data_IF_696259817024
#
_entry.id   IF_696259817024
#
_cell.length_a   1.000
_cell.length_b   1.000
_cell.length_c   1.000
_cell.angle_alpha   90.00
_cell.angle_beta   90.00
_cell.angle_gamma   90.00
#
_symmetry.space_group_name_H-M   'P 1'
#
loop_
_entity.id
_entity.type
_entity.pdbx_description
1 polymer ?
#
# COMPACT_ATOMS: atom_id res chain seq x y z
N UNK A 1 -42.39 -32.96 -9.92
CA UNK A 1 -42.83 -31.41 -9.45
C UNK A 1 -41.46 -32.00 -8.21
N UNK A 2 -40.26 -31.45 -8.43
CA UNK A 2 -39.02 -32.14 -7.09
C UNK A 2 -38.85 -31.20 -6.14
N UNK A 3 -39.13 -31.15 -5.02
CA UNK A 3 -39.03 -30.07 -3.96
C UNK A 3 -37.68 -29.82 -3.68
N UNK A 4 -37.52 -28.33 -3.76
CA UNK A 4 -36.19 -27.68 -3.47
C UNK A 4 -36.01 -27.70 -1.90
N UNK A 5 -35.32 -28.58 -1.56
CA UNK A 5 -34.93 -28.76 -0.39
C UNK A 5 -34.16 -27.43 0.35
N UNK A 6 -34.64 -26.36 1.34
CA UNK A 6 -34.06 -25.55 1.69
C UNK A 6 -32.67 -25.70 2.00
N UNK A 7 -31.80 -25.06 1.49
CA UNK A 7 -30.28 -24.58 1.74
C UNK A 7 -30.64 -24.06 3.51
N UNK A 8 -29.79 -24.60 4.16
CA UNK A 8 -29.49 -24.10 5.34
C UNK A 8 -29.28 -22.56 5.44
N UNK A 9 -29.33 -21.36 6.56
CA UNK A 9 -29.02 -20.30 6.67
C UNK A 9 -27.45 -19.84 6.31
N UNK A 10 -26.72 -20.56 7.08
CA UNK A 10 -25.42 -20.87 6.78
C UNK A 10 -24.47 -21.29 4.90
N UNK A 11 -25.43 -22.46 3.97
CA UNK A 11 -25.23 -22.46 2.79
C UNK A 11 -25.76 -21.46 2.03
N UNK A 12 -26.81 -20.97 2.46
CA UNK A 12 -26.94 -19.24 1.97
C UNK A 12 -25.86 -18.12 1.90
N UNK A 13 -25.31 -17.83 3.02
CA UNK A 13 -24.51 -16.71 3.32
C UNK A 13 -23.14 -17.66 2.40
N UNK A 14 -22.59 -18.37 2.46
CA UNK A 14 -21.33 -18.76 2.10
C UNK A 14 -21.92 -18.53 0.21
N UNK A 15 -22.90 -18.63 -0.03
CA UNK A 15 -23.14 -19.10 -1.31
C UNK A 15 -23.14 -17.34 -1.92
N UNK A 16 -24.04 -16.69 -1.44
CA UNK A 16 -23.55 -15.37 -1.47
C UNK A 16 -22.58 -14.55 -1.16
N UNK A 17 -21.71 -15.13 -0.17
CA UNK A 17 -20.48 -14.34 -0.39
C UNK A 17 -19.43 -14.90 -1.62
N UNK A 18 -19.65 -16.21 -2.28
CA UNK A 18 -18.94 -16.90 -3.61
C UNK A 18 -19.35 -15.54 -4.56
N UNK A 19 -20.70 -15.38 -4.47
CA UNK A 19 -21.45 -14.87 -5.70
C UNK A 19 -20.71 -13.54 -5.78
N UNK A 20 -20.75 -12.60 -4.43
CA UNK A 20 -20.40 -11.64 -4.21
C UNK A 20 -19.05 -11.22 -4.84
N UNK A 21 -18.04 -12.22 -4.09
CA UNK A 21 -16.35 -12.08 -4.47
C UNK A 21 -16.45 -12.33 -5.71
N UNK A 22 -16.98 -12.83 -6.20
CA UNK A 22 -16.34 -13.04 -8.24
C UNK A 22 -16.26 -11.79 -8.43
N UNK A 23 -15.25 -12.07 -9.78
CA UNK A 23 -15.03 -10.72 -10.45
C UNK A 23 -15.87 -10.47 -11.65
N UNK A 24 -16.50 -9.49 -11.31
CA UNK A 24 -17.71 -9.27 -12.76
C UNK A 24 -17.55 -8.97 -14.15
N UNK A 25 -16.61 -9.98 -14.09
CA UNK A 25 -15.75 -10.71 -15.68
C UNK A 25 -15.85 -11.74 -16.15
N UNK A 26 -15.87 -12.34 -17.42
CA UNK A 26 -15.06 -13.06 -18.12
C UNK A 26 -13.62 -13.23 -17.91
N UNK A 27 -13.38 -14.40 -17.85
CA UNK A 27 -12.05 -14.55 -17.71
C UNK A 27 -11.42 -14.73 -19.00
N UNK A 28 -11.42 -14.36 -20.16
CA UNK A 28 -10.77 -13.58 -21.28
C UNK A 28 -10.64 -12.41 -20.92
N UNK A 29 -11.64 -11.42 -20.39
CA UNK A 29 -11.66 -9.97 -20.35
C UNK A 29 -10.05 -9.91 -19.58
N UNK A 30 -10.29 -10.58 -17.84
CA UNK A 30 -9.39 -10.60 -17.01
C UNK A 30 -8.02 -10.55 -17.95
N UNK A 31 -7.71 -11.78 -18.00
CA UNK A 31 -6.31 -11.83 -18.89
C UNK A 31 -6.13 -10.89 -19.99
N UNK A 32 -7.06 -10.18 -20.53
CA UNK A 32 -6.94 -9.09 -21.39
C UNK A 32 -6.46 -7.86 -21.37
N UNK A 33 -7.16 -7.58 -19.65
CA UNK A 33 -7.03 -6.32 -19.39
C UNK A 33 -5.54 -6.34 -18.16
N UNK A 34 -4.98 -7.78 -17.69
CA UNK A 34 -4.03 -7.65 -17.33
C UNK A 34 -2.89 -7.56 -18.56
N UNK A 35 -3.40 -7.98 -20.10
CA UNK A 35 -1.80 -8.17 -20.82
C UNK A 35 -2.23 -6.45 -21.57
N UNK A 36 -3.03 -6.25 -21.32
CA UNK A 36 -3.06 -4.50 -21.93
C UNK A 36 -1.95 -3.53 -21.35
N UNK A 37 -2.22 -3.75 -19.49
CA UNK A 37 -1.47 -3.21 -18.18
C UNK A 37 -0.29 -2.97 -18.54
N UNK A 38 0.00 -4.61 -18.75
CA UNK A 38 1.30 -5.02 -18.89
C UNK A 38 2.13 -4.60 -20.43
N UNK A 39 1.24 -4.60 -21.10
CA UNK A 39 1.64 -3.71 -22.32
C UNK A 39 1.97 -2.43 -22.34
N UNK A 40 1.48 -1.52 -21.52
CA UNK A 40 1.48 -0.10 -20.93
C UNK A 40 2.99 -0.34 -20.10
N UNK A 41 3.52 -0.85 -19.07
CA UNK A 41 4.54 -0.87 -18.74
C UNK A 41 6.04 -1.43 -19.71
N UNK A 42 5.35 -2.32 -20.82
CA UNK A 42 6.54 -2.68 -21.87
C UNK A 42 7.28 -1.13 -22.51
N UNK A 43 6.33 -0.49 -22.81
CA UNK A 43 6.12 0.68 -23.34
C UNK A 43 7.06 2.01 -22.81
N UNK A 44 6.04 2.21 -20.97
CA UNK A 44 6.67 2.62 -20.28
C UNK A 44 8.62 2.36 -20.17
N UNK A 45 9.14 1.10 -20.09
CA UNK A 45 10.65 0.36 -20.09
C UNK A 45 11.25 1.03 -21.46
N UNK A 46 10.63 0.31 -22.61
CA UNK A 46 11.51 0.74 -23.46
C UNK A 46 11.36 2.65 -23.43
N UNK A 47 10.55 3.73 -23.04
CA UNK A 47 10.68 4.88 -23.45
C UNK A 47 11.90 5.13 -22.43
N UNK A 48 12.39 4.72 -21.31
CA UNK A 48 12.68 5.28 -20.23
C UNK A 48 14.33 4.77 -20.64
N UNK A 49 13.78 3.33 -21.72
CA UNK A 49 15.66 3.64 -22.01
C UNK A 49 16.08 3.71 -23.41
N UNK A 50 15.03 4.55 -23.97
CA UNK A 50 15.08 4.84 -25.03
C UNK A 50 15.55 6.98 -25.07
N UNK A 51 15.06 6.96 -23.60
CA UNK A 51 14.90 8.72 -23.21
C UNK A 51 15.93 9.46 -23.79
N UNK A 52 17.14 9.26 -23.59
CA UNK A 52 18.49 10.06 -24.24
C UNK A 52 18.44 10.53 -25.82
N UNK A 53 17.48 9.27 -26.68
CA UNK A 53 17.53 9.19 -27.88
C UNK A 53 16.49 10.00 -28.65
N UNK A 54 15.45 9.87 -27.50
CA UNK A 54 14.31 10.77 -27.74
C UNK A 54 14.21 12.16 -27.70
N UNK A 55 15.53 12.39 -26.85
CA UNK A 55 15.71 13.89 -26.48
C UNK A 55 17.19 14.54 -26.47
N UNK A 56 17.61 14.24 -28.32
CA UNK A 56 18.82 14.96 -28.51
C UNK A 56 18.79 16.42 -28.40
N UNK A 57 18.12 17.27 -27.96
CA UNK A 57 18.28 18.72 -27.17
C UNK A 57 18.95 18.63 -26.02
N UNK A 58 19.24 17.96 -25.59
CA UNK A 58 19.97 17.94 -24.19
C UNK A 58 21.56 16.86 -24.27
N UNK A 59 22.23 17.76 -23.86
CA UNK A 59 23.82 17.37 -23.91
C UNK A 59 23.99 15.84 -23.25
N UNK A 60 23.55 15.68 -22.19
CA UNK A 60 23.66 14.36 -20.95
C UNK A 60 21.96 14.43 -20.63
N UNK A 61 21.97 12.98 -20.34
CA UNK A 61 20.21 12.33 -19.68
C UNK A 61 20.63 11.39 -18.51
N UNK A 62 20.15 12.08 -17.43
CA UNK A 62 20.56 10.91 -16.23
C UNK A 62 19.16 10.28 -16.02
N UNK A 63 18.61 8.99 -16.11
CA UNK A 63 17.34 8.26 -15.40
C UNK A 63 17.62 7.64 -14.22
N UNK A 64 17.34 7.85 -13.49
CA UNK A 64 16.55 7.35 -12.43
C UNK A 64 15.51 6.68 -12.04
N UNK A 65 15.12 5.66 -12.39
CA UNK A 65 14.03 5.09 -12.05
C UNK A 65 13.58 3.72 -11.35
N UNK A 66 12.73 3.77 -10.69
CA UNK A 66 12.21 2.73 -9.68
C UNK A 66 11.61 1.31 -10.92
N UNK A 67 11.82 0.73 -9.83
CA UNK A 67 11.03 -0.79 -10.71
C UNK A 67 9.90 -1.06 -11.63
N UNK A 68 9.78 -0.84 -12.76
CA UNK A 68 8.31 -1.03 -13.49
C UNK A 68 7.74 -2.63 -13.10
N UNK A 69 6.34 -2.64 -12.42
CA UNK A 69 5.65 -3.90 -12.18
C UNK A 69 4.50 -3.82 -11.24
N UNK A 70 3.51 -4.76 -11.55
CA UNK A 70 2.08 -4.69 -10.43
C UNK A 70 2.05 -5.81 -10.25
N UNK A 71 1.25 -5.67 -8.90
CA UNK A 71 0.37 -7.45 -9.13
C UNK A 71 -0.74 -7.42 -9.78
N UNK A 72 -1.05 -8.42 -10.42
CA UNK A 72 -2.41 -8.77 -11.61
C UNK A 72 -3.75 -8.59 -10.81
N UNK A 73 -3.65 -9.40 -9.53
CA UNK A 73 -4.62 -9.31 -8.66
C UNK A 73 -5.05 -7.90 -7.96
N UNK A 74 -3.93 -6.96 -7.59
CA UNK A 74 -4.21 -5.79 -7.27
C UNK A 74 -5.11 -5.10 -8.80
N UNK A 75 -4.27 -5.30 -9.71
CA UNK A 75 -5.71 -4.71 -10.94
C UNK A 75 -6.85 -5.17 -11.37
N UNK A 76 -6.88 -5.93 -11.61
CA UNK A 76 -8.21 -6.95 -11.44
C UNK A 76 -9.43 -6.54 -10.55
N UNK A 77 -8.72 -6.91 -9.08
CA UNK A 77 -9.73 -6.28 -7.95
C UNK A 77 -9.90 -4.37 -8.12
N UNK A 78 -9.06 -3.88 -8.67
CA UNK A 78 -9.09 -2.47 -8.77
C UNK A 78 -10.63 -2.29 -9.73
N UNK A 79 -10.41 -2.82 -10.86
CA UNK A 79 -10.98 -2.81 -12.14
C UNK A 79 -12.37 -3.45 -11.79
N UNK A 80 -12.50 -4.22 -11.18
CA UNK A 80 -14.32 -4.78 -10.35
C UNK A 80 -14.22 -3.75 -9.53
N UNK A 81 -13.95 -3.10 -8.57
CA UNK A 81 -14.60 -2.51 -7.89
C UNK A 81 -14.89 -1.36 -8.27
N UNK A 82 -14.36 -0.78 -9.26
CA UNK A 82 -14.89 0.62 -9.89
C UNK A 82 -16.31 0.42 -11.01
N UNK A 83 -16.41 -0.99 -11.28
CA UNK A 83 -17.04 -1.45 -11.81
C UNK A 83 -18.59 -1.83 -10.64
N UNK A 84 -18.32 -1.85 -9.45
CA UNK A 84 -19.47 -1.73 -8.20
C UNK A 84 -20.74 -3.07 -8.77
N UNK A 85 -19.69 -4.35 -9.02
CA UNK A 85 -20.45 -5.72 -9.38
C UNK A 85 -21.21 -5.91 -10.64
N UNK A 86 -21.12 -4.66 -11.42
CA UNK A 86 -21.15 -4.81 -12.88
C UNK A 86 -20.44 -4.94 -13.65
N UNK A 87 -21.26 -6.01 -14.38
CA UNK A 87 -20.37 -6.62 -15.37
C UNK A 87 -19.14 -5.74 -16.46
N UNK A 88 -18.30 -6.03 -16.87
CA UNK A 88 -17.26 -5.50 -17.44
C UNK A 88 -16.41 -6.27 -18.29
N UNK A 89 -15.97 -5.43 -19.46
CA UNK A 89 -15.10 -6.23 -20.32
C UNK A 89 -13.83 -4.95 -20.78
N UNK A 90 -12.74 -5.62 -21.54
CA UNK A 90 -11.62 -4.96 -21.80
C UNK A 90 -12.25 -3.46 -22.12
N UNK A 91 -12.79 -3.09 -23.12
CA UNK A 91 -12.95 -1.76 -23.93
C UNK A 91 -13.74 -0.86 -22.52
N UNK A 92 -14.41 -1.39 -21.53
CA UNK A 92 -15.08 -0.60 -20.84
C UNK A 92 -13.97 -0.33 -19.51
N UNK A 93 -13.02 -1.05 -20.08
CA UNK A 93 -11.86 -1.35 -18.01
C UNK A 93 -11.16 -0.06 -19.01
N UNK A 94 -10.72 -0.04 -20.23
CA UNK A 94 -9.74 0.80 -20.51
C UNK A 94 -9.57 2.29 -19.89
N UNK A 95 -10.53 3.08 -19.31
CA UNK A 95 -10.31 4.29 -19.00
C UNK A 95 -9.48 4.08 -17.53
N UNK A 96 -10.53 3.04 -16.92
CA UNK A 96 -9.47 2.73 -15.34
C UNK A 96 -8.24 2.49 -15.55
N UNK A 97 -8.19 1.53 -16.24
CA UNK A 97 -6.29 1.45 -17.01
C UNK A 97 -5.71 2.28 -17.06
N UNK A 98 -6.29 3.01 -18.04
CA UNK A 98 -5.49 4.44 -17.99
C UNK A 98 -5.38 5.26 -16.94
N UNK A 99 -6.55 5.45 -15.97
CA UNK A 99 -6.26 6.39 -15.05
C UNK A 99 -5.06 6.10 -13.68
N UNK A 100 -5.28 4.69 -13.58
CA UNK A 100 -4.16 3.70 -12.67
C UNK A 100 -2.93 3.64 -13.46
N UNK A 101 -2.27 3.61 -14.48
CA UNK A 101 -1.17 3.71 -14.92
C UNK A 101 -0.46 4.76 -15.10
N UNK A 102 -1.44 6.35 -15.21
CA UNK A 102 -0.80 7.80 -14.82
C UNK A 102 -0.79 7.48 -13.25
N UNK A 103 -2.03 7.00 -12.79
CA UNK A 103 -1.25 7.57 -11.29
C UNK A 103 -0.02 6.51 -10.53
N UNK A 104 0.05 5.60 -10.76
CA UNK A 104 1.17 4.72 -10.20
C UNK A 104 2.72 5.64 -11.08
N UNK A 105 2.44 5.56 -12.26
CA UNK A 105 3.83 5.93 -13.02
C UNK A 105 3.93 7.34 -13.14
N UNK A 106 4.79 7.84 -12.12
CA UNK A 106 4.96 9.50 -12.46
C UNK A 106 6.45 9.88 -13.21
N UNK A 107 6.49 10.23 -14.21
CA UNK A 107 7.65 10.44 -14.99
C UNK A 107 7.75 12.37 -14.42
N UNK A 108 9.43 12.77 -14.06
CA UNK A 108 9.43 13.73 -13.90
C UNK A 108 10.66 14.08 -14.54
N UNK A 109 10.93 15.66 -14.63
CA UNK A 109 11.60 16.00 -15.70
C UNK A 109 12.10 17.70 -15.08
N UNK A 110 13.83 17.27 -14.63
CA UNK A 110 14.24 18.72 -14.40
C UNK A 110 15.87 18.86 -14.75
N UNK A 111 15.79 20.39 -15.79
CA UNK A 111 17.27 20.45 -16.44
C UNK A 111 18.11 21.45 -15.83
N UNK A 112 19.34 21.20 -15.44
CA UNK A 112 20.41 21.60 -15.27
C UNK A 112 21.23 22.62 -16.44
N UNK A 113 21.36 23.63 -15.99
CA UNK A 113 22.55 24.20 -17.12
C UNK A 113 24.10 24.41 -16.67
N UNK A 114 25.10 23.87 -17.01
CA UNK A 114 26.23 23.93 -16.76
C UNK A 114 27.08 24.95 -17.79
N UNK A 115 28.22 25.71 -17.28
CA UNK A 115 29.09 26.25 -18.42
C UNK A 115 30.20 25.00 -18.03
N UNK A 116 30.55 24.57 -19.46
CA UNK A 116 31.75 23.79 -19.56
C UNK A 116 32.51 24.39 -19.95
N UNK A 117 33.80 23.58 -21.07
CA UNK A 117 34.67 24.51 -21.40
C UNK A 117 35.35 23.42 -22.55
N UNK A 118 35.70 24.00 -23.82
CA UNK A 118 36.25 23.17 -24.71
C UNK A 118 37.61 23.74 -25.40
N UNK A 119 38.15 22.58 -25.62
CA UNK A 119 39.99 23.64 -25.65
C UNK A 119 39.70 23.83 -27.34
N UNK A 120 40.17 24.92 -27.67
CA UNK A 120 40.31 25.16 -29.37
C UNK A 120 41.72 25.69 -29.71
N UNK A 121 41.98 25.61 -30.56
CA UNK A 121 43.18 26.31 -31.09
C UNK A 121 43.07 27.78 -32.53
N UNK A 122 43.90 28.75 -31.98
CA UNK A 122 43.74 29.64 -32.79
C UNK A 122 44.85 30.08 -32.95
N UNK A 123 45.23 30.73 -34.45
CA UNK A 123 46.37 31.09 -34.88
C UNK A 123 46.47 32.68 -34.73
N UNK A 124 47.09 33.27 -33.87
CA UNK A 124 47.32 34.39 -33.07
C UNK A 124 48.65 34.91 -33.45
N UNK A 125 48.96 36.56 -34.04
CA UNK A 125 50.36 36.95 -34.37
C UNK A 125 51.04 37.32 -32.78
N UNK A 126 52.22 36.29 -32.62
CA UNK A 126 53.10 36.98 -31.58
C UNK A 126 54.04 38.15 -31.67
N UNK A 127 53.96 39.57 -31.39
CA UNK A 127 54.88 40.69 -31.41
C UNK A 127 56.34 40.22 -31.08
N UNK A 128 56.77 39.33 -30.17
CA UNK A 128 57.73 39.17 -30.07
C UNK A 128 59.10 38.96 -30.75
N UNK A 129 58.13 37.41 -31.56
CA UNK A 129 58.54 36.65 -32.17
C UNK A 129 58.23 36.99 -33.60
N UNK A 130 57.65 37.40 -34.19
CA UNK A 130 56.98 37.93 -35.53
C UNK A 130 56.44 37.25 -36.28
N UNK A 131 55.97 36.14 -35.57
CA UNK A 131 55.35 35.05 -36.21
C UNK A 131 53.75 34.71 -35.99
N UNK A 132 52.79 34.20 -36.49
CA UNK A 132 51.83 33.32 -36.31
C UNK A 132 52.27 31.93 -35.44
N UNK A 133 51.40 32.00 -34.26
CA UNK A 133 52.14 31.14 -33.40
C UNK A 133 50.41 30.68 -32.70
N UNK A 134 50.67 29.00 -32.81
CA UNK A 134 49.31 28.58 -32.59
C UNK A 134 49.16 28.19 -31.08
N UNK A 135 48.08 29.30 -30.27
CA UNK A 135 47.53 29.13 -29.44
C UNK A 135 45.96 28.71 -28.68
N UNK A 136 46.43 27.60 -27.67
CA UNK A 136 45.39 26.75 -26.94
C UNK A 136 44.37 27.92 -26.03
N UNK A 137 43.55 27.84 -26.65
CA UNK A 137 42.16 28.79 -25.51
C UNK A 137 41.19 27.65 -25.16
N UNK A 138 40.60 28.11 -23.81
CA UNK A 138 39.60 27.64 -23.07
C UNK A 138 38.20 27.87 -23.63
N UNK A 139 37.35 27.42 -24.84
CA UNK A 139 36.34 28.65 -25.07
C UNK A 139 35.10 27.94 -24.21
N UNK A 140 33.67 28.64 -23.67
CA UNK A 140 33.15 28.31 -22.88
C UNK A 140 31.88 27.82 -23.75
N UNK A 141 30.86 27.05 -23.19
CA UNK A 141 29.74 26.68 -23.75
C UNK A 141 29.09 25.90 -22.90
N UNK A 142 27.05 26.12 -23.42
CA UNK A 142 26.57 25.93 -22.08
C UNK A 142 26.34 24.30 -22.90
N UNK A 143 26.34 23.84 -21.34
CA UNK A 143 26.33 22.28 -21.44
C UNK A 143 24.92 21.99 -20.66
N UNK A 144 23.35 21.29 -21.06
CA UNK A 144 22.23 21.30 -20.70
C UNK A 144 22.36 19.36 -20.19
N UNK A 145 22.16 19.41 -18.91
CA UNK A 145 21.81 17.95 -18.20
C UNK A 145 20.65 17.82 -17.74
N UNK A 146 19.65 16.60 -18.26
CA UNK A 146 18.67 16.24 -17.91
C UNK A 146 18.14 15.09 -17.25
N UNK A 147 17.80 15.42 -16.34
CA UNK A 147 17.49 14.22 -14.82
C UNK A 147 15.87 13.92 -15.11
N UNK A 148 15.98 12.49 -15.46
CA UNK A 148 15.16 12.08 -15.82
C UNK A 148 14.16 10.98 -14.45
N UNK A 149 13.29 11.41 -13.38
CA UNK A 149 12.90 10.36 -12.47
C UNK A 149 11.49 10.06 -12.81
N UNK A 150 11.72 8.60 -12.67
CA UNK A 150 10.26 7.82 -12.25
C UNK A 150 10.36 7.35 -11.43
N UNK A 151 9.17 8.15 -10.75
CA UNK A 151 8.37 7.45 -9.67
C UNK A 151 7.26 6.22 -9.93
N UNK A 152 7.47 4.60 -9.04
CA UNK A 152 6.87 3.59 -9.21
C UNK A 152 5.78 3.28 -7.65
N UNK A 153 4.46 4.21 -7.73
CA UNK A 153 3.73 4.37 -6.37
C UNK A 153 3.12 3.26 -5.39
N UNK A 154 3.79 2.17 -6.62
CA UNK A 154 2.80 0.49 -6.22
C UNK A 154 1.32 1.18 -6.31
N UNK A 155 1.09 0.09 -7.12
CA UNK A 155 -0.76 0.27 -7.63
C UNK A 155 -1.52 -0.03 -6.12
N UNK A 156 -1.02 -0.84 -5.04
CA UNK A 156 -1.73 -1.57 -4.62
C UNK A 156 -2.31 -0.21 -3.51
N UNK A 157 -1.50 0.61 -3.37
CA UNK A 157 -1.48 1.95 -2.78
C UNK A 157 -2.35 2.91 -3.15
N UNK A 158 -2.69 2.48 -4.59
CA UNK A 158 -3.96 4.03 -5.01
C UNK A 158 -5.11 3.76 -4.73
N UNK A 159 -5.62 2.52 -4.17
CA UNK A 159 -6.93 2.34 -3.57
C UNK A 159 -7.12 3.43 -2.83
N UNK A 160 -6.28 3.64 -1.49
CA UNK A 160 -6.75 4.25 -0.18
C UNK A 160 -6.87 5.58 -0.82
N UNK A 161 -6.11 6.01 -1.76
CA UNK A 161 -6.07 7.47 -1.73
C UNK A 161 -7.12 8.22 -2.88
N UNK A 162 -7.73 7.24 -3.82
CA UNK A 162 -8.31 7.07 -5.09
C UNK A 162 -9.41 7.33 -5.17
N UNK A 163 -9.83 5.96 -4.11
CA UNK A 163 -11.62 5.53 -3.96
C UNK A 163 -12.31 5.87 -3.30
N UNK A 164 -13.85 5.75 -2.87
CA UNK A 164 -14.75 6.01 -1.69
C UNK A 164 -14.74 4.76 -0.51
N UNK A 165 -15.31 5.09 0.31
CA UNK A 165 -15.22 3.67 1.37
C UNK A 165 -16.14 2.64 0.66
N UNK A 166 -16.85 2.88 -0.14
CA UNK A 166 -17.85 1.82 -1.06
C UNK A 166 -16.94 0.91 -1.65
N UNK A 167 -16.57 1.66 -2.74
CA UNK A 167 -15.62 1.40 -3.41
C UNK A 167 -13.93 0.51 -2.94
N UNK A 168 -13.66 0.84 -2.16
CA UNK A 168 -12.88 0.52 -1.08
C UNK A 168 -13.37 -0.82 -0.49
N UNK A 169 -14.64 -1.05 -0.42
CA UNK A 169 -15.17 -2.27 0.58
C UNK A 169 -15.17 -3.04 -0.65
N UNK A 170 -15.58 -3.07 -1.98
CA UNK A 170 -15.50 -3.53 -2.85
C UNK A 170 -14.15 -4.54 -3.25
N UNK A 171 -13.17 -3.43 -3.30
CA UNK A 171 -11.68 -3.48 -3.57
C UNK A 171 -11.20 -4.59 -2.46
N UNK A 172 -11.75 -4.59 -1.23
CA UNK A 172 -10.99 -5.52 -0.40
C UNK A 172 -11.39 -7.14 -0.55
N UNK A 173 -12.99 -6.84 -0.79
CA UNK A 173 -13.82 -8.09 -0.83
C UNK A 173 -13.10 -8.88 -1.95
N UNK A 174 -12.33 -8.52 -3.14
CA UNK A 174 -11.89 -8.48 -4.48
C UNK A 174 -10.48 -9.53 -4.02
N UNK A 175 -9.95 -8.72 -3.06
CA UNK A 175 -8.74 -8.53 -2.71
C UNK A 175 -8.76 -10.30 -1.94
N UNK A 176 -10.00 -10.23 -1.01
CA UNK A 176 -9.17 -11.65 -0.09
C UNK A 176 -10.54 -12.24 -0.76
N UNK A 177 -10.50 -12.36 -2.11
CA UNK A 177 -11.34 -13.66 -3.02
C UNK A 177 -10.36 -14.21 -4.12
N UNK A 178 -9.57 -13.25 -4.32
CA UNK A 178 -8.84 -13.06 -5.99
C UNK A 178 -10.10 -13.48 -7.02
N UNK A 179 -10.85 -12.93 -6.92
CA UNK A 179 -12.55 -12.69 -7.52
C UNK A 179 -13.06 -14.55 -7.73
N UNK A 180 -12.17 -15.31 -6.83
CA UNK A 180 -12.48 -16.67 -7.03
C UNK A 180 -11.66 -17.41 -8.36
N UNK A 181 -11.17 -16.61 -8.56
CA UNK A 181 -10.28 -17.09 -10.06
C UNK A 181 -8.79 -17.36 -9.96
N UNK A 182 -8.67 -17.99 -8.56
CA UNK A 182 -6.89 -18.51 -7.93
C UNK A 182 -6.23 -19.30 -9.23
N UNK A 183 -5.17 -18.86 -9.03
CA UNK A 183 -3.69 -19.39 -10.50
C UNK A 183 -4.64 -18.73 -11.73
N UNK A 184 -5.36 -17.60 -12.03
CA UNK A 184 -5.72 -17.43 -13.56
C UNK A 184 -4.06 -16.73 -14.05
N UNK A 185 -3.65 -16.30 -13.15
CA UNK A 185 -1.67 -15.56 -13.34
C UNK A 185 -0.70 -16.04 -12.92
N UNK A 186 -1.11 -17.82 -13.18
CA UNK A 186 -0.12 -18.26 -12.45
C UNK A 186 1.33 -18.63 -13.54
N UNK A 187 2.21 -18.48 -12.99
CA UNK A 187 3.76 -18.39 -13.79
C UNK A 187 3.83 -16.77 -13.50
N UNK A 188 2.91 -15.42 -13.49
CA UNK A 188 3.79 -13.93 -13.42
C UNK A 188 4.04 -13.80 -12.11
N UNK A 189 5.67 -13.72 -12.23
CA UNK A 189 6.32 -13.24 -11.01
C UNK A 189 5.91 -12.48 -10.04
N UNK A 190 4.83 -11.51 -10.35
CA UNK A 190 4.27 -10.24 -9.40
C UNK A 190 3.10 -10.60 -9.13
N UNK A 191 2.27 -12.01 -9.87
CA UNK A 191 1.03 -12.79 -8.80
C UNK A 191 1.43 -12.98 -7.40
N UNK A 192 1.10 -12.06 -6.58
CA UNK A 192 1.29 -12.95 -4.92
C UNK A 192 -0.21 -13.68 -4.66
N UNK A 193 0.16 -15.13 -4.76
CA UNK A 193 -1.18 -15.75 -3.46
C UNK A 193 -1.37 -15.53 -2.72
N UNK A 194 -2.83 -16.00 -2.50
CA UNK A 194 -3.33 -16.10 -1.28
C UNK A 194 -2.46 -17.15 -0.37
N UNK A 195 -1.68 -16.15 0.67
CA UNK A 195 -1.14 -17.15 1.46
C UNK A 195 -1.79 -17.81 2.68
N UNK A 196 -2.66 -16.41 3.20
CA UNK A 196 -3.42 -17.41 4.53
C UNK A 196 -5.02 -16.99 4.00
N UNK A 197 -5.93 -17.78 4.66
CA UNK A 197 -7.41 -17.50 4.43
C UNK A 197 -7.59 -16.08 4.92
N UNK A 198 -7.62 -15.09 4.12
CA UNK A 198 -7.82 -13.78 4.42
C UNK A 198 -9.39 -13.57 4.82
N UNK A 199 -9.93 -14.60 5.18
CA UNK A 199 -11.57 -14.70 5.94
C UNK A 199 -11.25 -16.13 6.70
N UNK A 200 -11.89 -15.44 7.18
CA UNK A 200 -12.05 -16.28 9.02
C UNK A 200 -13.07 -16.52 9.59
N UNK A 201 -14.46 -17.59 9.24
CA UNK A 201 -15.34 -17.34 10.19
C UNK A 201 -15.28 -17.93 11.76
N UNK A 202 -14.93 -16.84 12.38
CA UNK A 202 -14.97 -16.74 13.80
C UNK A 202 -15.99 -17.58 14.39
N UNK A 203 -16.03 -18.56 15.37
CA UNK A 203 -17.17 -19.33 15.61
C UNK A 203 -17.91 -18.77 16.72
N UNK A 204 -19.35 -18.44 16.40
CA UNK A 204 -20.53 -17.55 17.22
C UNK A 204 -20.28 -17.67 18.57
N UNK A 205 -19.81 -18.84 19.41
CA UNK A 205 -19.32 -18.96 20.91
C UNK A 205 -17.86 -17.79 20.69
N UNK A 206 -17.45 -18.05 19.99
CA UNK A 206 -16.16 -17.30 20.29
C UNK A 206 -16.58 -15.63 20.25
N UNK A 207 -17.31 -15.57 19.55
CA UNK A 207 -17.81 -13.63 19.73
C UNK A 207 -18.61 -13.68 20.75
N UNK A 208 -19.65 -14.31 21.05
CA UNK A 208 -20.24 -14.20 22.39
C UNK A 208 -19.71 -14.47 23.60
N UNK A 209 -18.60 -15.20 23.38
CA UNK A 209 -18.23 -15.23 24.78
C UNK A 209 -17.52 -13.32 25.39
N UNK A 210 -17.54 -12.45 24.45
CA UNK A 210 -16.60 -11.63 24.99
C UNK A 210 -16.74 -10.48 24.65
N UNK A 211 -18.54 -9.44 24.67
CA UNK A 211 -18.48 -8.46 24.32
C UNK A 211 -17.13 -7.18 23.97
N UNK A 212 -16.38 -7.39 24.47
CA UNK A 212 -14.92 -6.42 24.60
C UNK A 212 -14.65 -7.52 22.76
N UNK A 213 -14.25 -8.78 22.72
CA UNK A 213 -14.02 -8.99 21.62
C UNK A 213 -14.82 -8.96 20.55
N UNK A 214 -15.83 -9.18 20.53
CA UNK A 214 -16.97 -8.78 19.49
C UNK A 214 -16.99 -7.47 18.92
N UNK A 215 -16.67 -6.32 20.17
CA UNK A 215 -16.47 -5.00 19.54
C UNK A 215 -15.08 -5.00 18.22
N UNK A 216 -14.16 -5.35 19.42
CA UNK A 216 -12.35 -5.44 18.39
C UNK A 216 -12.82 -6.07 17.10
N UNK A 217 -13.73 -7.23 17.02
CA UNK A 217 -13.74 -7.90 15.47
C UNK A 217 -14.61 -6.77 14.56
N UNK A 218 -15.84 -6.61 15.39
CA UNK A 218 -16.22 -5.70 14.53
C UNK A 218 -16.02 -4.42 13.79
N UNK A 219 -15.01 -3.67 14.41
CA UNK A 219 -14.17 -2.90 14.14
C UNK A 219 -13.00 -3.44 12.96
N UNK A 220 -12.20 -4.32 13.19
CA UNK A 220 -11.21 -4.90 12.76
C UNK A 220 -11.33 -5.47 11.35
N UNK A 221 -12.54 -6.30 11.20
CA UNK A 221 -13.28 -6.68 9.85
C UNK A 221 -13.86 -5.67 8.63
N UNK A 222 -13.88 -4.38 9.08
CA UNK A 222 -14.17 -3.27 8.14
C UNK A 222 -13.08 -3.21 7.32
N UNK A 223 -11.38 -3.81 7.76
CA UNK A 223 -10.36 -3.07 6.97
C UNK A 223 -9.96 -4.41 6.47
N UNK A 224 -10.54 -5.43 6.37
CA UNK A 224 -9.72 -6.81 5.62
C UNK A 224 -9.65 -6.43 4.28
N UNK A 225 -8.29 -6.79 3.61
CA UNK A 225 -8.20 -6.42 2.32
C UNK A 225 -7.22 -5.22 2.29
N UNK A 226 -7.41 -3.71 2.73
CA UNK A 226 -6.61 -2.71 2.93
C UNK A 226 -5.13 -3.48 2.98
N UNK A 227 -4.67 -2.34 1.86
CA UNK A 227 -3.06 -2.92 1.90
C UNK A 227 -2.33 -2.13 3.02
N UNK A 228 -0.95 -2.78 3.22
CA UNK A 228 0.06 -2.33 3.97
C UNK A 228 0.94 -1.44 3.94
N UNK A 229 0.19 -0.28 4.22
CA UNK A 229 0.85 1.16 4.24
C UNK A 229 2.53 1.52 5.68
N UNK A 230 3.33 1.66 5.39
CA UNK A 230 4.21 2.10 6.34
C UNK A 230 3.90 3.20 7.21
N UNK A 231 3.66 3.63 8.35
CA UNK A 231 3.45 4.48 9.00
C UNK A 231 2.03 4.73 9.20
N UNK A 232 0.94 4.26 8.47
CA UNK A 232 -0.25 3.88 7.95
C UNK A 232 -0.96 4.34 9.67
N UNK A 233 -2.00 4.60 9.88
CA UNK A 233 -2.64 4.54 10.87
C UNK A 233 -4.55 4.62 10.91
N UNK A 234 -4.80 5.19 9.85
CA UNK A 234 -6.40 5.46 9.91
C UNK A 234 -6.58 4.97 8.30
N UNK A 235 -8.02 4.45 7.95
CA UNK A 235 -8.89 4.39 6.72
C UNK A 235 -8.31 4.99 5.65
N UNK A 236 -8.19 6.33 5.74
CA UNK A 236 -7.67 7.41 4.69
C UNK A 236 -5.88 7.24 4.64
N UNK A 237 -5.11 6.53 5.28
CA UNK A 237 -3.96 6.54 4.85
C UNK A 237 -3.51 4.72 4.78
N UNK A 238 -4.41 3.85 4.78
CA UNK A 238 -4.41 2.39 5.20
C UNK A 238 -3.27 2.26 6.71
N UNK A 239 -2.87 1.10 6.75
CA UNK A 239 -2.12 0.67 7.97
C UNK A 239 -1.08 0.37 7.86
N UNK A 240 -0.35 0.26 8.91
CA UNK A 240 0.87 -0.79 9.43
C UNK A 240 0.27 -1.63 10.07
N UNK A 241 1.01 -2.46 10.67
CA UNK A 241 0.89 -3.49 11.87
C UNK A 241 0.31 -3.10 13.01
N UNK A 242 1.15 -1.67 13.35
CA UNK A 242 0.64 -1.01 15.00
C UNK A 242 0.12 -0.38 14.49
N UNK A 243 -0.36 0.48 13.42
CA UNK A 243 -1.75 1.55 13.28
C UNK A 243 -2.72 0.65 13.82
N UNK A 244 -2.81 -0.45 12.25
CA UNK A 244 -3.95 -1.42 12.79
C UNK A 244 -4.53 -1.53 13.94
N UNK A 245 -3.42 -2.16 15.05
CA UNK A 245 -4.11 -2.85 15.99
C UNK A 245 -4.53 -1.25 16.70
N UNK A 246 -3.80 -0.31 16.89
CA UNK A 246 -3.39 0.92 17.79
C UNK A 246 -5.46 1.49 17.30
N UNK A 247 -5.66 1.41 16.22
CA UNK A 247 -6.81 2.59 15.42
C UNK A 247 -8.09 1.28 15.84
N UNK A 248 -8.00 -0.22 15.99
CA UNK A 248 -8.83 -1.16 15.92
C UNK A 248 -9.45 -1.26 17.93
N UNK A 249 -8.16 -1.18 18.45
CA UNK A 249 -8.37 -0.97 19.94
C UNK A 249 -8.82 0.29 20.22
N UNK A 250 -8.73 1.74 19.74
CA UNK A 250 -9.11 3.01 20.11
C UNK A 250 -10.85 2.93 19.33
N UNK A 251 -10.77 2.67 18.05
CA UNK A 251 -12.04 3.28 17.67
C UNK A 251 -13.21 2.17 18.10
N UNK A 252 -12.83 1.13 18.38
CA UNK A 252 -13.80 -0.42 18.91
C UNK A 252 -14.28 0.36 20.44
N UNK A 253 -13.95 1.21 20.86
CA UNK A 253 -13.99 1.69 22.74
C UNK A 253 -13.32 0.86 23.86
N UNK A 254 -12.26 -0.36 23.27
CA UNK A 254 -12.16 -1.08 24.01
C UNK A 254 -10.71 -0.55 25.01
N UNK A 255 -9.97 0.33 24.27
CA UNK A 255 -9.00 0.62 24.83
C UNK A 255 -8.01 1.51 24.04
N UNK A 256 -8.02 2.96 24.54
CA UNK A 256 -7.61 3.97 24.00
C UNK A 256 -5.85 3.64 24.15
N UNK A 257 -5.39 3.62 22.98
CA UNK A 257 -3.65 3.09 22.33
C UNK A 257 -2.72 4.51 22.65
N UNK A 258 -4.06 5.39 22.06
CA UNK A 258 -3.12 6.13 20.91
C UNK A 258 -2.40 5.66 19.57
N UNK A 259 -1.54 6.50 19.05
CA UNK A 259 -0.88 5.79 18.17
C UNK A 259 0.89 5.46 18.63
N UNK A 260 0.85 4.36 18.58
CA UNK A 260 2.09 3.02 19.44
C UNK A 260 2.64 2.70 18.35
N UNK A 261 3.71 2.65 17.90
CA UNK A 261 4.68 1.05 17.34
C UNK A 261 4.30 -0.09 18.25
N UNK A 262 5.31 -1.09 17.26
CA UNK A 262 5.01 -2.36 18.21
C UNK A 262 5.53 -2.62 19.84
N UNK A 263 6.52 -2.11 19.47
CA UNK A 263 7.12 -2.19 20.79
C UNK A 263 6.60 -1.36 22.05
N UNK A 264 5.78 0.10 21.71
CA UNK A 264 5.21 0.59 22.17
C UNK A 264 3.79 -0.02 23.04
N UNK A 265 3.09 -0.83 22.08
CA UNK A 265 1.79 -1.48 22.34
C UNK A 265 2.66 -2.24 22.95
N UNK A 266 3.55 -3.12 23.20
CA UNK A 266 3.78 -4.57 23.89
C UNK A 266 4.14 -4.05 25.22
N UNK A 267 4.41 -2.57 25.60
CA UNK A 267 4.83 -1.84 26.71
C UNK A 267 3.38 -1.86 27.34
N UNK A 268 2.24 -1.46 26.77
CA UNK A 268 1.21 -1.67 27.33
C UNK A 268 0.33 -2.95 27.84
N UNK A 269 0.85 -3.98 27.47
CA UNK A 269 0.16 -5.20 27.47
C UNK A 269 0.79 -5.53 29.17
N UNK A 270 -0.11 -7.01 29.48
CA UNK A 270 0.72 -7.46 30.72
C UNK A 270 1.40 -8.51 29.68
N UNK A 271 1.85 -10.06 30.14
CA UNK A 271 2.72 -10.86 29.00
C UNK A 271 1.44 -11.59 29.71
N UNK A 272 1.10 -12.87 28.93
CA UNK A 272 0.47 -14.12 28.50
C UNK A 272 1.05 -15.06 28.62
N UNK A 273 0.73 -16.41 29.24
CA UNK A 273 1.29 -17.56 28.90
C UNK A 273 0.86 -17.98 27.41
N UNK A 274 1.34 -18.40 26.74
CA UNK A 274 0.74 -19.27 25.11
C UNK A 274 -0.72 -20.01 26.32
N UNK A 275 -0.68 -21.17 26.98
CA UNK A 275 -1.62 -21.56 27.39
C UNK A 275 -3.27 -20.96 27.64
N UNK A 276 -2.80 -19.34 27.98
CA UNK A 276 -4.06 -18.89 28.75
C UNK A 276 -4.42 -17.72 27.84
N UNK A 277 -3.57 -17.96 26.25
CA UNK A 277 -3.74 -16.82 25.61
C UNK A 277 -5.41 -16.69 25.27
N UNK A 278 -6.28 -15.54 25.05
CA UNK A 278 -7.70 -15.36 24.71
C UNK A 278 -7.73 -14.51 23.37
N UNK A 279 -8.72 -14.68 22.59
CA UNK A 279 -9.22 -14.03 22.17
C UNK A 279 -9.48 -12.26 22.40
N UNK A 280 -8.97 -11.74 21.28
CA UNK A 280 -8.81 -10.17 21.95
C UNK A 280 -7.26 -9.92 22.68
N UNK A 281 -7.00 -10.42 22.92
CA UNK A 281 -4.66 -10.50 23.35
C UNK A 281 -3.90 -10.08 22.26
N UNK A 282 -3.37 -9.29 22.45
CA UNK A 282 -2.69 -9.15 21.17
C UNK A 282 -1.18 -10.02 20.78
N UNK A 283 -0.87 -10.44 19.77
CA UNK A 283 0.24 -11.44 19.47
C UNK A 283 1.17 -10.25 19.31
N UNK A 284 2.81 -10.81 18.82
CA UNK A 284 3.84 -10.00 19.06
C UNK A 284 4.37 -10.97 18.58
N UNK A 285 5.32 -10.40 17.26
CA UNK A 285 6.42 -11.49 16.46
C UNK A 285 7.73 -10.59 16.49
N UNK A 286 8.68 -10.83 16.44
CA UNK A 286 10.06 -10.73 16.19
C UNK A 286 10.67 -10.83 14.56
N UNK A 287 11.97 -10.01 14.23
CA UNK A 287 12.56 -10.77 13.10
C UNK A 287 11.84 -10.42 11.84
N UNK A 288 10.49 -9.94 11.44
CA UNK A 288 9.77 -9.82 10.64
C UNK A 288 10.18 -8.98 9.92
N UNK A 289 10.88 -7.83 9.88
CA UNK A 289 11.65 -6.61 8.97
C UNK A 289 12.76 -6.82 8.61
N UNK A 290 13.25 -7.98 8.84
CA UNK A 290 14.69 -8.13 7.71
C UNK A 290 15.78 -8.05 8.56
N UNK A 291 16.97 -8.15 8.45
CA UNK A 291 18.35 -8.55 9.14
C UNK A 291 18.60 -7.14 9.87
N UNK A 292 18.95 -6.88 10.95
CA UNK A 292 18.91 -5.89 11.72
C UNK A 292 18.15 -5.03 12.44
N UNK A 293 17.14 -5.43 12.51
CA UNK A 293 15.94 -4.83 13.24
C UNK A 293 15.57 -5.33 14.62
N UNK A 294 16.55 -4.78 15.47
CA UNK A 294 15.90 -5.86 16.93
C UNK A 294 14.61 -5.48 17.74
N UNK A 295 14.31 -6.86 18.26
CA UNK A 295 12.93 -7.01 19.13
C UNK A 295 11.82 -6.68 18.14
N UNK A 296 10.87 -6.38 18.92
CA UNK A 296 9.63 -6.76 18.34
C UNK A 296 9.08 -5.76 16.96
N UNK A 297 8.66 -6.37 16.23
CA UNK A 297 8.67 -5.60 14.86
C UNK A 297 7.19 -5.44 14.06
N UNK A 298 6.50 -6.78 14.43
CA UNK A 298 5.30 -7.10 14.23
C UNK A 298 3.71 -7.20 15.19
N UNK A 299 3.15 -6.84 15.03
CA UNK A 299 1.92 -7.33 16.19
C UNK A 299 0.50 -7.52 15.13
N UNK A 300 -0.59 -8.18 15.65
CA UNK A 300 -1.57 -8.45 15.47
C UNK A 300 -2.47 -8.87 16.84
N UNK A 301 -4.12 -9.05 16.35
CA UNK A 301 -5.13 -9.42 17.11
C UNK A 301 -5.50 -10.90 17.38
N UNK A 302 -4.97 -11.63 18.10
CA UNK A 302 -6.02 -13.08 18.58
C UNK A 302 -6.73 -13.26 18.61
N UNK A 303 -7.20 -14.45 17.35
CA UNK A 303 -9.11 -14.57 18.03
C UNK A 303 -9.19 -15.55 18.15
N UNK A 304 -8.40 -16.26 18.64
CA UNK A 304 -8.63 -18.08 18.90
C UNK A 304 -8.23 -18.90 18.09
N UNK A 305 -8.18 -20.12 18.69
CA UNK A 305 -8.40 -21.26 17.27
C UNK A 305 -6.37 -21.13 16.74
N UNK A 306 -5.57 -20.92 17.22
CA UNK A 306 -4.70 -20.14 16.83
C UNK A 306 -4.53 -19.66 15.54
N UNK A 307 -5.31 -18.31 15.28
CA UNK A 307 -5.75 -17.80 14.31
C UNK A 307 -5.78 -16.15 14.68
N UNK A 308 -5.24 -15.12 13.52
CA UNK A 308 -4.86 -13.91 14.47
C UNK A 308 -5.75 -13.12 12.98
N UNK A 309 -6.07 -11.79 13.18
CA UNK A 309 -6.11 -10.70 12.16
C UNK A 309 -4.49 -9.67 12.22
N UNK A 310 -4.37 -9.45 11.12
CA UNK A 310 -3.08 -8.71 11.53
C UNK A 310 -3.10 -7.41 10.10
N UNK A 311 -2.73 -6.49 10.18
CA UNK A 311 -1.94 -5.85 8.98
C UNK A 311 -0.87 -6.27 8.54
N UNK A 312 -1.36 -7.52 7.37
CA UNK A 312 -0.14 -8.33 6.50
C UNK A 312 -0.60 -7.17 5.18
N UNK A 313 -0.17 -8.06 3.86
CA UNK A 313 -0.09 -7.07 2.45
C UNK A 313 -0.70 -8.30 1.72
N UNK A 314 -2.24 -7.81 1.65
CA UNK A 314 -3.31 -6.97 2.45
C UNK A 314 -3.88 -7.32 3.82
N UNK A 315 -4.37 -6.90 4.84
CA UNK A 315 -5.43 -7.09 6.12
C UNK A 315 -5.79 -8.06 6.08
N UNK A 316 -5.69 -9.30 6.73
CA UNK A 316 -6.37 -10.67 6.97
C UNK A 316 -6.12 -11.33 8.26
N UNK A 317 -6.63 -12.25 8.17
CA UNK A 317 -6.47 -13.26 8.82
C UNK A 317 -5.07 -14.54 8.64
N UNK A 318 -4.94 -14.74 9.49
CA UNK A 318 -3.59 -15.36 9.66
C UNK A 318 -3.20 -16.51 10.53
N UNK A 319 -2.82 -17.99 10.08
CA UNK A 319 -2.69 -18.94 11.03
C UNK A 319 -1.33 -18.93 12.02
N UNK A 320 -1.32 -18.67 13.13
CA UNK A 320 0.04 -18.93 14.34
C UNK A 320 0.76 -20.09 14.04
N UNK A 321 -0.25 -21.57 13.53
CA UNK A 321 0.99 -22.19 13.52
C UNK A 321 1.86 -22.67 12.51
N UNK A 322 1.57 -21.45 11.49
CA UNK A 322 2.42 -21.82 9.61
C UNK A 322 3.68 -21.73 10.97
N UNK A 323 5.23 -22.13 9.92
CA UNK A 323 6.09 -22.07 9.76
C UNK A 323 6.57 -20.88 10.45
N UNK A 324 6.35 -19.97 9.23
CA UNK A 324 6.88 -18.23 9.26
C UNK A 324 6.25 -17.84 10.68
N UNK A 325 5.06 -17.64 11.13
CA UNK A 325 4.69 -17.09 12.31
C UNK A 325 5.18 -17.93 13.68
N UNK A 326 5.40 -19.12 13.69
CA UNK A 326 6.01 -20.02 14.94
C UNK A 326 7.33 -19.83 14.78
N UNK A 327 7.96 -19.06 14.06
CA UNK A 327 9.80 -19.17 14.22
C UNK A 327 9.69 -17.53 14.48
N UNK A 328 8.90 -16.19 13.99
CA UNK A 328 9.06 -14.88 14.33
C UNK A 328 8.38 -14.71 15.82
N UNK A 329 7.42 -16.20 16.80
CA UNK A 329 6.68 -15.88 17.63
C UNK A 329 7.40 -15.06 18.86
N UNK A 330 7.26 -14.11 19.33
CA UNK A 330 7.54 -13.65 20.57
C UNK A 330 6.53 -13.38 21.76
N UNK A 331 5.53 -13.07 21.95
CA UNK A 331 4.74 -13.37 23.03
C UNK A 331 3.07 -13.37 22.69
N UNK A 332 1.99 -13.61 23.70
CA UNK A 332 0.99 -12.88 23.81
C UNK A 332 0.99 -11.87 24.83
N UNK A 333 0.42 -10.39 24.75
CA UNK A 333 0.31 -9.76 25.80
C UNK A 333 -1.57 -9.46 26.00
N UNK A 334 -2.09 -8.63 27.08
CA UNK A 334 -3.19 -8.59 27.14
C UNK A 334 -3.33 -7.13 27.60
N UNK A 335 -3.90 -6.04 27.19
CA UNK A 335 -3.87 -4.82 27.76
C UNK A 335 -4.02 -4.56 29.12
N UNK A 336 -3.84 -3.99 29.66
CA UNK A 336 -3.51 -3.63 31.27
C UNK A 336 -4.97 -2.59 31.39
N UNK A 337 -5.75 -3.33 32.20
CA UNK A 337 -7.23 -2.89 32.50
C UNK A 337 -6.59 -1.27 33.49
N UNK A 338 -6.83 -0.12 32.89
CA UNK A 338 -6.30 1.06 34.10
C UNK A 338 -7.74 1.05 35.25
N UNK A 339 -7.15 0.29 36.25
CA UNK A 339 -7.61 0.36 37.98
C UNK A 339 -7.45 1.58 38.11
N UNK A 340 -8.66 2.23 37.21
CA UNK A 340 -9.27 3.49 38.15
C UNK A 340 -9.63 3.06 39.49
N UNK A 341 -8.64 3.38 40.46
CA UNK A 341 -9.11 3.20 42.11
C UNK A 341 -10.76 2.87 42.37
N UNK A 342 -11.61 1.97 43.08
CA UNK A 342 -12.81 1.79 43.13
C UNK A 342 -13.51 3.53 44.14
N UNK A 343 -14.17 4.20 43.22
CA UNK A 343 -15.19 5.23 42.94
C UNK A 343 -15.95 5.20 42.24
N UNK A 344 -17.18 4.63 42.39
CA UNK A 344 -18.30 4.59 41.96
C UNK A 344 -19.04 5.28 40.91
N UNK A 345 -19.52 5.34 39.95
CA UNK A 345 -19.91 5.85 38.81
C UNK A 345 -19.64 6.22 37.42
N UNK A 346 -20.05 5.39 36.34
CA UNK A 346 -19.62 5.12 35.00
C UNK A 346 -20.36 6.44 34.74
N UNK A 347 -19.59 7.89 34.51
CA UNK A 347 -20.03 8.77 33.62
C UNK A 347 -19.22 8.48 32.37
N UNK A 348 -20.15 8.97 31.73
CA UNK A 348 -19.62 8.89 30.01
C UNK A 348 -18.29 9.99 30.00
N UNK A 349 -16.88 9.98 30.39
CA UNK A 349 -16.09 10.79 30.21
C UNK A 349 -15.81 11.57 28.14
N UNK A 350 -16.84 12.80 28.09
CA UNK A 350 -16.79 13.86 26.82
C UNK A 350 -15.35 14.27 27.74
N UNK A 351 -14.45 13.89 26.61
CA UNK A 351 -13.18 15.30 26.55
C UNK A 351 -13.95 16.32 25.88
N UNK A 352 -13.89 17.80 26.75
CA UNK A 352 -13.97 18.83 25.76
C UNK A 352 -13.06 19.25 25.47
N UNK A 353 -13.27 19.31 23.66
CA UNK A 353 -12.55 20.56 22.76
C UNK A 353 -11.84 19.77 22.06
N UNK A 354 -12.11 18.09 21.11
CA UNK A 354 -11.87 18.13 19.97
C UNK A 354 -11.76 19.28 18.97
N UNK A 355 -10.72 20.05 18.49
CA UNK A 355 -10.76 20.78 17.76
C UNK A 355 -10.31 20.52 16.79
N UNK A 356 -11.45 20.42 14.96
CA UNK A 356 -11.02 19.73 13.81
C UNK A 356 -10.06 20.50 13.41
N UNK A 357 -9.80 22.23 13.67
CA UNK A 357 -9.20 22.52 12.95
C UNK A 357 -7.52 22.70 12.99
N UNK A 358 -6.95 22.13 14.30
CA UNK A 358 -5.61 22.07 13.85
C UNK A 358 -4.75 21.23 13.17
N UNK A 359 -4.28 21.96 12.40
CA UNK A 359 -3.50 21.32 11.54
C UNK A 359 -1.83 20.62 12.16
N UNK A 360 -1.64 19.51 11.19
CA UNK A 360 -0.79 18.73 11.53
C UNK A 360 0.73 19.28 11.88
N UNK A 361 0.81 20.60 12.43
CA UNK A 361 1.95 20.61 12.20
C UNK A 361 3.26 21.28 13.61
N UNK A 362 2.74 19.94 14.70
CA UNK A 362 3.49 20.51 15.98
C UNK A 362 3.80 18.94 16.31
N UNK A 363 4.07 18.23 15.79
CA UNK A 363 4.70 16.45 16.20
C UNK A 363 5.66 16.52 15.48
N UNK A 364 6.44 17.54 14.70
CA UNK A 364 7.62 17.15 13.60
C UNK A 364 8.87 17.74 14.26
N UNK A 365 9.20 18.03 16.08
CA UNK A 365 10.17 18.28 16.33
C UNK A 365 10.65 16.90 17.55
N UNK A 366 11.23 16.27 17.25
CA UNK A 366 12.32 15.11 18.00
C UNK A 366 12.54 14.00 17.73
N UNK A 367 12.64 13.87 15.93
CA UNK A 367 13.71 12.37 15.58
C UNK A 367 14.28 13.01 14.63
N UNK A 368 15.72 13.14 14.67
CA UNK A 368 16.78 12.98 13.67
C UNK A 368 16.73 11.79 12.18
N UNK A 369 16.85 13.05 11.27
CA UNK A 369 16.48 12.08 10.29
C UNK A 369 17.47 11.06 9.84
N UNK A 370 17.12 9.35 9.79
CA UNK A 370 17.60 8.49 9.35
C UNK A 370 18.83 8.48 7.77
N UNK A 371 19.88 8.59 8.24
CA UNK A 371 20.82 8.48 6.59
C UNK A 371 20.77 7.00 6.06
N UNK A 372 20.20 7.61 4.64
CA UNK A 372 19.56 6.09 3.52
C UNK A 372 20.91 5.53 2.97
N UNK A 373 21.74 6.04 3.17
CA UNK A 373 23.26 6.17 2.51
C UNK A 373 23.98 4.62 2.24
N UNK A 374 23.71 3.65 3.45
CA UNK A 374 23.70 2.22 3.22
C UNK A 374 23.31 1.36 2.69
N UNK A 375 23.28 0.96 1.23
CA UNK A 375 22.80 -0.25 0.84
C UNK A 375 23.80 -1.35 0.35
N UNK A 376 23.65 -2.34 0.89
CA UNK A 376 24.47 -3.47 0.26
C UNK A 376 22.72 -4.39 0.23
N UNK A 377 23.66 -5.73 -0.60
CA UNK A 377 22.10 -6.10 -2.00
C UNK A 377 21.83 -7.12 -0.70
N UNK A 378 20.14 -7.40 -0.29
CA UNK A 378 19.27 -8.27 0.16
C UNK A 378 17.86 -8.19 0.20
N UNK A 379 17.50 -9.58 -1.22
CA UNK A 379 16.25 -9.65 -1.40
C UNK A 379 14.80 -8.80 -0.13
N UNK A 380 14.52 -7.84 -0.26
CA UNK A 380 13.25 -7.47 0.16
C UNK A 380 12.02 -7.83 -0.65
N UNK A 381 11.48 -8.97 0.19
CA UNK A 381 10.37 -8.99 0.52
C UNK A 381 9.06 -8.18 1.35
N UNK A 382 8.52 -6.40 0.99
CA UNK A 382 8.03 -5.76 1.61
C UNK A 382 8.31 -4.46 1.15
N UNK A 383 7.62 -3.46 0.87
CA UNK A 383 7.60 -2.48 0.09
C UNK A 383 8.15 -1.20 0.98
N UNK A 384 8.84 -0.85 0.73
CA UNK A 384 9.14 0.74 1.29
C UNK A 384 8.79 1.56 1.04
N UNK A 385 8.18 2.62 1.31
CA UNK A 385 7.55 3.84 0.86
C UNK A 385 8.55 4.86 1.28
N UNK A 386 8.62 5.63 -0.01
CA UNK A 386 9.52 7.04 0.19
C UNK A 386 8.42 8.27 0.39
N UNK A 387 8.40 8.83 1.44
CA UNK A 387 7.52 10.21 1.80
C UNK A 387 8.17 11.53 0.74
N UNK A 388 6.64 11.98 0.15
CA UNK A 388 6.80 12.96 -0.64
C UNK A 388 5.67 13.79 -0.06
N UNK A 389 5.93 15.05 -0.31
CA UNK A 389 5.24 16.61 0.55
C UNK A 389 4.26 16.63 -0.74
N UNK A 390 2.97 16.68 -1.32
CA UNK A 390 1.78 17.16 -2.16
C UNK A 390 1.21 18.62 -1.97
N UNK A 391 1.95 19.04 -3.14
CA UNK A 391 1.38 20.62 -3.58
C UNK A 391 1.56 20.89 -4.87
N UNK A 392 1.28 20.52 -5.97
CA UNK A 392 1.33 21.48 -7.27
C UNK A 392 -0.04 21.05 -7.78
N UNK A 393 -1.54 21.25 -7.85
CA UNK A 393 -2.44 21.50 -8.62
C UNK A 393 -2.12 21.88 -10.26
N UNK A 394 -2.76 20.98 -11.03
CA UNK A 394 -2.36 21.10 -13.19
C UNK A 394 -4.04 20.96 -12.91
N UNK A 395 -4.35 22.05 -13.89
CA UNK A 395 -5.34 22.60 -14.19
C UNK A 395 -5.18 21.38 -15.50
N UNK A 396 -6.26 20.77 -15.98
CA UNK A 396 -6.59 19.78 -17.49
C UNK A 396 -7.77 20.42 -18.06
N UNK A 397 -7.51 20.44 -19.29
CA UNK A 397 -8.44 21.73 -20.11
C UNK A 397 -10.04 20.17 -20.92
N UNK A 398 -11.02 21.05 -20.53
CA UNK A 398 -12.48 20.21 -21.27
C UNK A 398 -11.85 19.75 -22.87
N UNK A 399 -12.88 18.36 -22.86
CA UNK A 399 -12.64 17.69 -24.12
C UNK A 399 -13.63 16.08 -23.87
N UNK A 400 -14.73 16.84 -24.60
CA UNK A 400 -16.02 15.88 -24.42
C UNK A 400 -16.02 14.76 -25.05
N UNK A 401 -16.64 13.67 -24.72
CA UNK A 401 -16.95 12.67 -24.86
C UNK A 401 -17.40 11.44 -24.44
N UNK A 402 -19.02 11.07 -24.44
CA UNK A 402 -19.42 10.11 -23.81
C UNK A 402 -18.91 9.40 -22.70
N UNK A 403 -19.79 9.77 -21.75
CA UNK A 403 -20.07 8.96 -20.43
C UNK A 403 -19.98 7.76 -20.35
N UNK A 404 -19.21 7.19 -19.69
CA UNK A 404 -18.78 5.67 -19.62
C UNK A 404 -19.82 5.22 -18.21
N UNK A 405 -20.56 4.03 -18.14
CA UNK A 405 -20.71 3.74 -17.03
C UNK A 405 -19.84 3.35 -15.48
N UNK A 406 -18.70 3.77 -15.37
CA UNK A 406 -18.20 3.91 -14.52
C UNK A 406 -18.57 5.04 -13.03
N UNK A 407 -18.83 4.50 -11.76
CA UNK A 407 -18.85 5.55 -10.80
C UNK A 407 -17.87 6.46 -10.73
N UNK A 408 -18.63 7.72 -10.01
CA UNK A 408 -17.72 9.25 -9.88
C UNK A 408 -16.65 9.05 -9.41
N UNK A 409 -16.46 8.20 -8.47
CA UNK A 409 -15.46 7.63 -7.73
C UNK A 409 -14.33 7.01 -8.09
N UNK A 410 -14.67 6.20 -9.16
CA UNK A 410 -13.47 5.83 -10.39
C UNK A 410 -13.12 7.01 -11.40
N UNK A 411 -13.76 7.49 -12.18
CA UNK A 411 -13.75 8.70 -12.78
C UNK A 411 -12.83 9.76 -12.48
#
# INVERSE_FOLDING_TARGET
MGSLQSCTPLAQSVLESIVIGTYPAEKADVKAAESAYAGMERQLKEEMSNYARHHPEYDEVQVDADEIWHDPYVLIAIISACFDGQDWTLETAMPVLDKYFKLQYIVTESVTRETRYRTETEQRYNPETERMETVTIRVPYAYTVCHVRLENRNLSHLPVVSMSHHTMGMYALYMATHGNMEGIFHGNPYAVPLKDPMLYDIPDETLASSPTFAALMAEAEKYIGYPYVWGGASPETSFDCSGFVSYVFTNSGVYNTGRLGAKGLRSLCRNIPVAQAEPGDVVFFEGTMGDGVDGITHCGIYVGNGMMIHCGSPIGYANLNDVYWKSHFHSFGRMRSVIFGESSAWTPFFLPNFDPHLKGEQYAEKHEPFDSRRRSNGYCQAGAACDVDADSAVRADSGAGRRSSIPDDCQ
#
